data_IF_413325081261
#
_entry.id   IF_413325081261
#
_cell.length_a   1.000
_cell.length_b   1.000
_cell.length_c   1.000
_cell.angle_alpha   90.00
_cell.angle_beta   90.00
_cell.angle_gamma   90.00
#
_symmetry.space_group_name_H-M   'P 1'
#
loop_
_entity.id
_entity.type
_entity.pdbx_description
1 polymer ?
2 polymer ?
3 water ?
#
# COMPACT_ATOMS: atom_id res chain seq x y z
N UNK A 1 12.94 7.27 -22.14
CA UNK A 1 14.18 6.58 -22.58
C UNK A 1 13.93 5.08 -22.75
N UNK A 2 12.68 4.66 -22.52
CA UNK A 2 12.20 3.26 -22.60
C UNK A 2 12.80 2.43 -21.47
N UNK A 3 11.93 1.88 -20.62
CA UNK A 3 12.33 1.11 -19.43
C UNK A 3 13.21 -0.13 -19.53
N UNK A 4 13.00 -0.99 -20.54
CA UNK A 4 13.81 -2.20 -20.68
C UNK A 4 15.25 -1.90 -21.13
N UNK A 5 15.39 -0.88 -21.97
CA UNK A 5 16.70 -0.43 -22.47
C UNK A 5 17.44 0.30 -21.35
N UNK A 6 16.67 1.02 -20.52
CA UNK A 6 17.23 1.76 -19.38
C UNK A 6 17.69 0.81 -18.27
N UNK A 7 16.94 -0.28 -18.08
CA UNK A 7 17.22 -1.32 -17.07
C UNK A 7 18.58 -1.99 -17.28
N UNK A 8 18.79 -2.51 -18.49
CA UNK A 8 20.02 -3.20 -18.90
C UNK A 8 21.28 -2.33 -18.81
N UNK A 9 21.11 -1.03 -19.04
CA UNK A 9 22.19 -0.04 -19.00
C UNK A 9 22.69 0.20 -17.57
N UNK A 10 21.74 0.37 -16.64
CA UNK A 10 22.02 0.63 -15.22
C UNK A 10 22.55 -0.64 -14.51
N UNK A 11 22.12 -1.81 -14.97
CA UNK A 11 22.57 -3.08 -14.40
C UNK A 11 23.97 -3.46 -14.89
N UNK A 12 24.37 -2.90 -16.04
CA UNK A 12 25.69 -3.12 -16.63
C UNK A 12 26.69 -2.14 -16.00
N UNK A 13 26.20 -0.94 -15.70
CA UNK A 13 27.00 0.13 -15.08
C UNK A 13 27.08 0.00 -13.57
N UNK A 14 26.08 -0.67 -12.97
CA UNK A 14 26.01 -0.86 -11.53
C UNK A 14 25.76 0.43 -10.76
N UNK A 15 24.95 1.30 -11.33
CA UNK A 15 24.64 2.61 -10.74
C UNK A 15 23.24 2.77 -10.14
N UNK A 16 22.69 1.68 -9.59
CA UNK A 16 21.36 1.70 -8.98
C UNK A 16 21.19 2.59 -7.76
N UNK A 17 22.27 2.77 -7.01
CA UNK A 17 22.29 3.62 -5.81
C UNK A 17 22.33 5.10 -6.17
N UNK A 18 22.97 5.41 -7.31
CA UNK A 18 23.11 6.77 -7.82
C UNK A 18 21.80 7.27 -8.43
N UNK A 19 21.09 6.38 -9.11
CA UNK A 19 19.80 6.68 -9.75
C UNK A 19 18.76 6.96 -8.64
N UNK A 20 18.83 6.16 -7.57
CA UNK A 20 17.93 6.27 -6.42
C UNK A 20 18.19 7.53 -5.56
N UNK A 21 19.46 7.87 -5.35
CA UNK A 21 19.82 9.05 -4.55
C UNK A 21 19.46 10.36 -5.27
N UNK A 22 19.31 10.28 -6.59
CA UNK A 22 18.95 11.41 -7.44
C UNK A 22 17.45 11.73 -7.30
N UNK A 23 16.66 10.68 -7.03
CA UNK A 23 15.21 10.76 -6.85
C UNK A 23 14.91 11.40 -5.47
N UNK A 24 15.78 11.12 -4.49
CA UNK A 24 15.65 11.67 -3.14
C UNK A 24 15.94 13.17 -3.09
N UNK A 25 16.86 13.60 -3.95
CA UNK A 25 17.29 15.00 -4.06
C UNK A 25 16.21 15.86 -4.75
N UNK A 26 15.54 15.28 -5.74
CA UNK A 26 14.50 15.97 -6.50
C UNK A 26 13.09 15.90 -5.89
N UNK A 27 12.94 15.09 -4.84
CA UNK A 27 11.66 14.89 -4.14
C UNK A 27 11.12 16.15 -3.46
N UNK A 28 9.78 16.25 -3.43
CA UNK A 28 9.07 17.37 -2.83
C UNK A 28 9.18 17.43 -1.31
N UNK A 29 9.06 18.64 -0.77
CA UNK A 29 9.09 18.90 0.67
C UNK A 29 7.94 19.86 0.98
N UNK A 30 6.91 19.34 1.67
CA UNK A 30 5.73 20.13 2.05
C UNK A 30 5.57 20.12 3.58
N UNK A 31 4.84 21.10 4.17
CA UNK A 31 4.67 21.11 5.64
C UNK A 31 3.82 19.98 6.21
N UNK A 32 4.14 19.58 7.45
CA UNK A 32 3.44 18.52 8.20
C UNK A 32 3.13 19.09 9.61
N UNK A 33 2.59 20.30 9.62
CA UNK A 33 2.26 21.04 10.84
C UNK A 33 1.32 20.36 11.86
N UNK A 34 0.21 19.79 11.36
CA UNK A 34 -0.78 19.10 12.23
C UNK A 34 -0.19 17.83 12.86
N UNK A 35 0.66 17.14 12.10
CA UNK A 35 1.31 15.91 12.55
C UNK A 35 2.32 16.12 13.68
N UNK A 36 2.99 17.28 13.66
CA UNK A 36 4.00 17.64 14.66
C UNK A 36 3.44 18.27 15.94
N UNK A 37 2.13 18.54 15.95
CA UNK A 37 1.42 19.13 17.10
C UNK A 37 1.58 18.22 18.34
N UNK A 38 1.91 18.79 19.52
CA UNK A 38 2.10 18.03 20.77
C UNK A 38 1.02 17.01 21.16
N UNK A 39 -0.25 17.37 20.96
CA UNK A 39 -1.38 16.50 21.28
C UNK A 39 -1.48 15.23 20.41
N UNK A 40 -0.82 15.27 19.25
CA UNK A 40 -0.81 14.17 18.30
C UNK A 40 0.42 13.27 18.34
N UNK A 41 1.25 13.44 19.39
CA UNK A 41 2.49 12.66 19.57
C UNK A 41 2.22 11.15 19.68
N UNK A 42 1.18 10.78 20.44
CA UNK A 42 0.80 9.37 20.63
C UNK A 42 -0.01 8.75 19.48
N UNK A 43 -0.20 9.52 18.40
CA UNK A 43 -0.93 9.05 17.22
C UNK A 43 0.04 8.71 16.07
N UNK A 44 1.33 8.96 16.31
CA UNK A 44 2.41 8.70 15.36
C UNK A 44 3.33 7.55 15.83
N UNK A 45 3.50 6.52 15.00
CA UNK A 45 4.35 5.36 15.31
C UNK A 45 5.85 5.73 15.24
N UNK A 46 6.22 6.49 14.20
CA UNK A 46 7.59 6.93 14.00
C UNK A 46 7.60 8.46 13.88
N UNK A 47 8.59 9.10 14.50
CA UNK A 47 8.70 10.56 14.47
C UNK A 47 9.28 11.12 13.17
N UNK A 48 9.81 10.23 12.33
CA UNK A 48 10.39 10.60 11.05
C UNK A 48 9.50 10.33 9.82
N UNK A 49 8.31 9.76 10.06
CA UNK A 49 7.34 9.48 8.99
C UNK A 49 6.03 10.22 9.36
N UNK A 50 5.74 11.28 8.61
CA UNK A 50 4.56 12.11 8.83
C UNK A 50 3.84 12.46 7.52
N UNK A 51 2.49 12.66 7.56
CA UNK A 51 1.76 13.02 6.34
C UNK A 51 1.77 14.53 6.12
N UNK A 52 1.76 14.97 4.86
CA UNK A 52 1.71 16.40 4.52
C UNK A 52 0.29 16.92 4.86
N UNK A 53 0.18 18.22 5.19
CA UNK A 53 -1.11 18.84 5.53
C UNK A 53 -2.11 18.86 4.37
N UNK A 54 -1.60 19.04 3.14
CA UNK A 54 -2.45 19.12 1.95
C UNK A 54 -3.13 17.82 1.47
N UNK A 55 -2.52 16.68 1.78
CA UNK A 55 -3.05 15.38 1.37
C UNK A 55 -3.47 14.43 2.49
N UNK A 56 -3.46 14.90 3.73
CA UNK A 56 -3.84 14.06 4.87
C UNK A 56 -5.35 13.74 4.91
N UNK A 57 -5.68 12.58 5.46
CA UNK A 57 -7.07 12.14 5.62
C UNK A 57 -7.58 12.68 6.95
N UNK A 58 -8.76 13.31 6.91
CA UNK A 58 -9.41 13.87 8.09
C UNK A 58 -10.58 13.02 8.57
N UNK A 59 -10.60 12.74 9.87
CA UNK A 59 -11.68 11.98 10.51
C UNK A 59 -12.85 12.96 10.67
N UNK A 60 -14.08 12.44 10.62
CA UNK A 60 -15.27 13.29 10.75
C UNK A 60 -15.72 13.50 12.19
N UNK A 61 -14.91 14.22 12.96
CA UNK A 61 -15.21 14.53 14.36
C UNK A 61 -14.61 15.86 14.80
N UNK A 62 -15.32 16.53 15.72
CA UNK A 62 -14.94 17.85 16.25
C UNK A 62 -13.73 17.87 17.19
N UNK A 63 -13.57 16.82 17.99
CA UNK A 63 -12.48 16.68 18.96
C UNK A 63 -11.09 16.78 18.32
N UNK A 64 -10.69 15.72 17.62
CA UNK A 64 -9.40 15.64 16.95
C UNK A 64 -9.62 14.87 15.66
N UNK A 65 -9.32 15.51 14.53
CA UNK A 65 -9.48 14.90 13.21
C UNK A 65 -8.23 14.19 12.62
N UNK A 66 -7.20 13.99 13.46
CA UNK A 66 -5.94 13.39 13.02
C UNK A 66 -5.76 11.87 13.02
N UNK A 67 -5.07 11.43 11.95
CA UNK A 67 -4.65 10.05 11.70
C UNK A 67 -3.44 10.16 10.74
N UNK A 68 -2.43 9.34 10.97
CA UNK A 68 -1.23 9.33 10.11
C UNK A 68 -1.60 8.55 8.85
N UNK A 69 -2.16 9.29 7.87
CA UNK A 69 -2.62 8.74 6.59
C UNK A 69 -2.63 9.80 5.49
N UNK A 70 -2.40 9.36 4.24
CA UNK A 70 -2.35 10.24 3.05
C UNK A 70 -3.11 9.72 1.83
N UNK A 71 -3.70 10.64 1.05
CA UNK A 71 -4.43 10.29 -0.18
C UNK A 71 -3.54 10.52 -1.40
N UNK A 72 -3.21 9.43 -2.09
CA UNK A 72 -2.39 9.50 -3.31
C UNK A 72 -3.39 9.51 -4.47
N UNK A 73 -3.51 10.66 -5.14
CA UNK A 73 -4.44 10.85 -6.25
C UNK A 73 -3.70 10.95 -7.59
N UNK A 74 -3.78 9.87 -8.38
CA UNK A 74 -3.11 9.82 -9.69
C UNK A 74 -4.11 10.18 -10.80
N UNK A 75 -4.01 11.44 -11.24
CA UNK A 75 -4.86 12.07 -12.25
C UNK A 75 -5.03 11.34 -13.59
N UNK A 76 -3.92 11.14 -14.31
CA UNK A 76 -3.91 10.49 -15.61
C UNK A 76 -4.27 9.00 -15.58
N UNK A 77 -3.83 8.30 -14.53
CA UNK A 77 -4.10 6.86 -14.38
C UNK A 77 -5.51 6.55 -13.87
N UNK A 78 -6.19 7.56 -13.33
CA UNK A 78 -7.54 7.48 -12.78
C UNK A 78 -7.74 6.47 -11.63
N UNK A 79 -6.80 6.48 -10.69
CA UNK A 79 -6.83 5.59 -9.52
C UNK A 79 -6.30 6.30 -8.27
N UNK A 80 -6.94 6.03 -7.15
CA UNK A 80 -6.57 6.59 -5.85
C UNK A 80 -6.28 5.49 -4.81
N UNK A 81 -5.34 5.80 -3.90
CA UNK A 81 -4.93 4.91 -2.80
C UNK A 81 -4.77 5.72 -1.51
N UNK A 82 -4.99 5.07 -0.37
CA UNK A 82 -4.77 5.70 0.94
C UNK A 82 -3.62 4.91 1.57
N UNK A 83 -2.49 5.57 1.80
CA UNK A 83 -1.34 4.93 2.45
C UNK A 83 -1.25 5.39 3.90
N UNK A 84 -1.25 4.43 4.82
CA UNK A 84 -1.21 4.72 6.25
C UNK A 84 -0.20 3.83 7.00
N UNK A 85 0.07 4.16 8.26
CA UNK A 85 0.99 3.37 9.10
C UNK A 85 0.25 2.17 9.69
N UNK A 86 1.01 1.23 10.26
CA UNK A 86 0.43 0.08 10.93
C UNK A 86 -0.11 0.68 12.23
N UNK A 87 -1.43 0.58 12.50
CA UNK A 87 -2.00 1.16 13.73
C UNK A 87 -1.42 0.75 15.10
N UNK A 88 -1.49 1.71 16.02
CA UNK A 88 -1.02 1.59 17.41
C UNK A 88 -2.22 1.11 18.27
N UNK A 89 -1.96 0.59 19.51
CA UNK A 89 -3.06 0.13 20.38
C UNK A 89 -4.19 1.13 20.62
N UNK A 90 -3.85 2.42 20.54
CA UNK A 90 -4.80 3.51 20.75
C UNK A 90 -5.41 4.10 19.46
N UNK A 91 -4.90 3.70 18.29
CA UNK A 91 -5.42 4.22 17.02
C UNK A 91 -6.19 3.20 16.16
N UNK A 92 -6.47 2.02 16.71
CA UNK A 92 -7.21 0.97 16.00
C UNK A 92 -8.65 1.38 15.68
N UNK A 93 -9.23 2.19 16.57
CA UNK A 93 -10.58 2.68 16.39
C UNK A 93 -10.65 3.71 15.27
N UNK A 94 -9.63 4.56 15.21
CA UNK A 94 -9.49 5.62 14.20
C UNK A 94 -9.31 5.04 12.80
N UNK A 95 -8.55 3.93 12.72
CA UNK A 95 -8.25 3.20 11.48
C UNK A 95 -9.55 2.73 10.83
N UNK A 96 -10.38 2.02 11.59
CA UNK A 96 -11.65 1.53 11.06
C UNK A 96 -12.69 2.63 10.81
N UNK A 97 -12.56 3.78 11.49
CA UNK A 97 -13.46 4.93 11.30
C UNK A 97 -13.18 5.52 9.91
N UNK A 98 -11.89 5.56 9.55
CA UNK A 98 -11.42 6.05 8.25
C UNK A 98 -11.94 5.16 7.12
N UNK A 99 -11.88 3.83 7.30
CA UNK A 99 -12.35 2.85 6.32
C UNK A 99 -13.87 3.04 6.03
N UNK A 100 -14.64 3.28 7.10
CA UNK A 100 -16.07 3.50 7.00
C UNK A 100 -16.39 4.81 6.26
N UNK A 101 -15.80 5.90 6.74
CA UNK A 101 -15.99 7.24 6.20
C UNK A 101 -15.52 7.46 4.76
N UNK A 102 -14.42 6.80 4.38
CA UNK A 102 -13.89 6.90 3.02
C UNK A 102 -14.46 5.86 2.05
N UNK A 103 -15.36 5.01 2.57
CA UNK A 103 -16.08 3.95 1.84
C UNK A 103 -15.21 2.91 1.11
N UNK A 104 -14.08 2.58 1.73
CA UNK A 104 -13.13 1.59 1.19
C UNK A 104 -13.71 0.17 1.26
N UNK A 105 -13.31 -0.68 0.32
CA UNK A 105 -13.78 -2.06 0.26
C UNK A 105 -12.64 -3.07 0.47
N UNK A 106 -11.39 -2.62 0.36
CA UNK A 106 -10.25 -3.50 0.54
C UNK A 106 -9.10 -2.93 1.34
N UNK A 107 -8.41 -3.79 2.10
CA UNK A 107 -7.24 -3.41 2.90
C UNK A 107 -6.06 -4.33 2.52
N UNK A 108 -4.98 -3.73 2.02
CA UNK A 108 -3.77 -4.45 1.61
C UNK A 108 -2.70 -4.29 2.71
N UNK A 109 -2.38 -5.40 3.37
CA UNK A 109 -1.37 -5.41 4.44
C UNK A 109 -0.14 -6.13 3.91
N UNK A 110 0.99 -5.41 3.89
CA UNK A 110 2.25 -5.94 3.36
C UNK A 110 3.32 -6.31 4.40
N UNK A 111 2.93 -6.32 5.67
CA UNK A 111 3.83 -6.65 6.77
C UNK A 111 3.23 -7.70 7.72
N UNK A 112 3.95 -7.96 8.80
CA UNK A 112 3.54 -8.87 9.87
C UNK A 112 3.49 -8.09 11.16
N UNK A 113 2.74 -8.59 12.13
CA UNK A 113 2.57 -7.99 13.46
C UNK A 113 3.92 -7.88 14.19
N UNK A 114 4.73 -8.93 14.09
CA UNK A 114 6.06 -8.97 14.71
C UNK A 114 7.13 -9.29 13.68
N UNK A 115 8.06 -8.35 13.48
CA UNK A 115 9.18 -8.50 12.55
C UNK A 115 10.46 -8.18 13.31
N UNK A 116 11.45 -9.07 13.19
CA UNK A 116 12.76 -8.96 13.85
C UNK A 116 12.68 -8.78 15.38
N UNK A 117 11.83 -9.60 16.02
CA UNK A 117 11.65 -9.55 17.47
C UNK A 117 10.98 -8.33 18.10
N UNK A 118 10.45 -7.45 17.27
CA UNK A 118 9.80 -6.22 17.71
C UNK A 118 8.37 -6.09 17.12
N UNK A 119 7.47 -5.48 17.90
CA UNK A 119 6.09 -5.26 17.47
C UNK A 119 6.06 -4.12 16.45
N UNK A 120 5.59 -4.42 15.24
CA UNK A 120 5.54 -3.45 14.15
C UNK A 120 4.14 -2.96 13.77
N UNK A 121 3.13 -3.68 14.24
CA UNK A 121 1.72 -3.36 13.97
C UNK A 121 0.83 -4.04 15.01
N UNK A 122 -0.23 -3.37 15.45
CA UNK A 122 -1.16 -3.95 16.43
C UNK A 122 -2.05 -4.98 15.74
N UNK A 123 -2.68 -5.86 16.53
CA UNK A 123 -3.57 -6.90 16.03
C UNK A 123 -4.98 -6.26 15.91
N UNK A 124 -5.17 -5.48 14.84
CA UNK A 124 -6.41 -4.73 14.58
C UNK A 124 -7.63 -5.48 14.04
N UNK A 125 -7.45 -6.76 13.72
CA UNK A 125 -8.54 -7.59 13.20
C UNK A 125 -8.63 -8.89 14.04
N UNK A 126 -9.83 -9.51 14.13
CA UNK A 126 -9.92 -10.75 14.92
C UNK A 126 -9.39 -12.01 14.23
N UNK A 127 -8.66 -12.82 15.01
CA UNK A 127 -8.06 -14.07 14.52
C UNK A 127 -9.04 -15.26 14.53
N UNK A 128 -9.99 -15.23 15.45
CA UNK A 128 -11.01 -16.29 15.59
C UNK A 128 -12.39 -15.69 15.39
N UNK A 129 -13.24 -16.41 14.66
CA UNK A 129 -14.60 -15.93 14.36
C UNK A 129 -15.59 -15.80 15.52
N UNK A 130 -15.30 -16.50 16.63
CA UNK A 130 -16.12 -16.48 17.85
C UNK A 130 -15.76 -15.31 18.75
N UNK A 131 -14.60 -14.71 18.47
CA UNK A 131 -14.07 -13.57 19.23
C UNK A 131 -14.07 -12.29 18.39
N UNK A 132 -15.21 -11.60 18.33
CA UNK A 132 -15.33 -10.33 17.60
C UNK A 132 -14.67 -9.22 18.39
N UNK A 133 -14.35 -8.12 17.71
CA UNK A 133 -13.74 -6.95 18.34
C UNK A 133 -14.72 -5.77 18.33
N UNK A 134 -14.78 -5.05 19.45
CA UNK A 134 -15.63 -3.87 19.60
C UNK A 134 -14.73 -2.69 19.96
N UNK A 135 -14.80 -1.65 19.15
CA UNK A 135 -14.03 -0.41 19.35
C UNK A 135 -14.99 0.60 19.96
N UNK A 136 -14.95 0.68 21.29
CA UNK A 136 -15.82 1.56 22.10
C UNK A 136 -15.76 3.06 21.80
N UNK A 137 -14.58 3.56 21.48
CA UNK A 137 -14.39 4.99 21.17
C UNK A 137 -15.13 5.51 19.93
N UNK A 138 -15.12 4.70 18.86
CA UNK A 138 -15.77 5.06 17.61
C UNK A 138 -17.10 4.34 17.33
N UNK A 139 -17.52 3.50 18.27
CA UNK A 139 -18.76 2.70 18.22
C UNK A 139 -18.87 1.77 16.99
N UNK A 140 -17.81 1.00 16.76
CA UNK A 140 -17.73 0.06 15.64
C UNK A 140 -17.52 -1.39 16.10
N UNK A 141 -18.04 -2.35 15.32
CA UNK A 141 -17.91 -3.78 15.62
C UNK A 141 -17.30 -4.52 14.41
N UNK A 142 -16.36 -5.42 14.68
CA UNK A 142 -15.67 -6.17 13.63
C UNK A 142 -15.64 -7.69 13.87
N UNK A 143 -16.05 -8.45 12.86
CA UNK A 143 -16.12 -9.92 12.92
C UNK A 143 -15.47 -10.61 11.71
N UNK A 144 -14.74 -11.70 11.97
CA UNK A 144 -14.10 -12.50 10.90
C UNK A 144 -15.14 -13.52 10.39
N UNK A 145 -15.38 -13.49 9.07
CA UNK A 145 -16.37 -14.39 8.43
C UNK A 145 -15.72 -15.69 7.91
N UNK A 146 -14.60 -15.55 7.18
CA UNK A 146 -13.86 -16.69 6.63
C UNK A 146 -12.46 -16.26 6.20
N UNK A 147 -11.60 -17.23 5.96
CA UNK A 147 -10.23 -16.99 5.51
C UNK A 147 -9.71 -18.08 4.58
N UNK A 148 -8.91 -17.67 3.59
CA UNK A 148 -8.31 -18.58 2.61
C UNK A 148 -6.79 -18.41 2.70
N UNK A 149 -6.15 -19.39 3.34
CA UNK A 149 -4.71 -19.39 3.57
C UNK A 149 -3.90 -20.10 2.48
N UNK A 150 -2.95 -19.38 1.89
CA UNK A 150 -2.05 -19.91 0.86
C UNK A 150 -0.64 -19.95 1.48
N UNK A 151 0.37 -20.29 0.68
CA UNK A 151 1.75 -20.41 1.20
C UNK A 151 2.45 -19.13 1.61
N UNK A 152 2.24 -18.05 0.85
CA UNK A 152 2.87 -16.76 1.15
C UNK A 152 1.91 -15.58 1.41
N UNK A 153 0.61 -15.81 1.25
CA UNK A 153 -0.40 -14.78 1.49
C UNK A 153 -1.75 -15.33 1.98
N UNK A 154 -2.58 -14.47 2.56
CA UNK A 154 -3.91 -14.84 3.08
C UNK A 154 -4.96 -13.77 2.72
N UNK A 155 -6.12 -14.23 2.25
CA UNK A 155 -7.26 -13.37 1.88
C UNK A 155 -8.36 -13.63 2.92
N UNK A 156 -8.77 -12.58 3.62
CA UNK A 156 -9.81 -12.68 4.65
C UNK A 156 -11.08 -11.92 4.30
N UNK A 157 -12.21 -12.44 4.78
CA UNK A 157 -13.51 -11.85 4.56
C UNK A 157 -13.99 -11.34 5.92
N UNK A 158 -14.15 -10.02 6.06
CA UNK A 158 -14.57 -9.40 7.31
C UNK A 158 -15.90 -8.66 7.19
N UNK A 159 -16.58 -8.48 8.32
CA UNK A 159 -17.83 -7.75 8.38
C UNK A 159 -17.69 -6.60 9.38
N UNK A 160 -17.78 -5.36 8.87
CA UNK A 160 -17.68 -4.15 9.67
C UNK A 160 -19.07 -3.54 9.86
N UNK A 161 -19.42 -3.28 11.12
CA UNK A 161 -20.72 -2.71 11.47
C UNK A 161 -20.61 -1.41 12.27
N UNK A 162 -21.38 -0.42 11.81
CA UNK A 162 -21.49 0.89 12.46
C UNK A 162 -22.66 0.69 13.43
N UNK A 163 -22.38 0.65 14.73
CA UNK A 163 -23.41 0.44 15.77
C UNK A 163 -24.35 1.63 15.98
N UNK A 164 -23.92 2.82 15.57
CA UNK A 164 -24.72 4.04 15.70
C UNK A 164 -25.82 4.07 14.62
N UNK A 165 -25.47 3.66 13.41
CA UNK A 165 -26.41 3.65 12.28
C UNK A 165 -27.05 2.29 11.94
N UNK A 166 -26.51 1.22 12.55
CA UNK A 166 -26.95 -0.18 12.36
C UNK A 166 -26.68 -0.79 10.96
N UNK A 167 -25.86 -0.10 10.16
CA UNK A 167 -25.50 -0.57 8.80
C UNK A 167 -24.36 -1.59 8.85
N UNK A 168 -24.27 -2.41 7.79
CA UNK A 168 -23.28 -3.47 7.65
C UNK A 168 -22.57 -3.45 6.27
N UNK A 169 -21.27 -3.74 6.26
CA UNK A 169 -20.46 -3.79 5.03
C UNK A 169 -19.41 -4.91 5.07
N UNK A 170 -19.10 -5.46 3.89
CA UNK A 170 -18.11 -6.52 3.73
C UNK A 170 -16.77 -5.88 3.31
N UNK A 171 -15.70 -6.22 4.01
CA UNK A 171 -14.35 -5.70 3.73
C UNK A 171 -13.41 -6.88 3.44
N UNK A 172 -12.65 -6.81 2.35
CA UNK A 172 -11.70 -7.86 2.00
C UNK A 172 -10.30 -7.46 2.48
N UNK A 173 -9.60 -8.39 3.12
CA UNK A 173 -8.26 -8.16 3.68
C UNK A 173 -7.20 -9.01 2.96
N UNK A 174 -6.27 -8.36 2.27
CA UNK A 174 -5.20 -9.04 1.53
C UNK A 174 -3.87 -8.91 2.28
N UNK A 175 -3.46 -9.99 2.94
CA UNK A 175 -2.24 -10.02 3.74
C UNK A 175 -1.07 -10.75 3.07
N UNK A 176 -0.02 -10.02 2.71
CA UNK A 176 1.21 -10.59 2.12
C UNK A 176 2.12 -10.87 3.33
N UNK A 177 2.36 -12.15 3.63
CA UNK A 177 3.15 -12.54 4.80
C UNK A 177 4.66 -12.76 4.68
N UNK A 178 5.17 -12.82 3.45
CA UNK A 178 6.60 -13.06 3.21
C UNK A 178 7.40 -11.91 2.57
N UNK A 179 7.05 -10.67 2.91
CA UNK A 179 7.76 -9.51 2.40
C UNK A 179 8.48 -8.89 3.62
N UNK A 180 9.81 -9.09 3.73
CA UNK A 180 10.64 -8.56 4.83
C UNK A 180 10.76 -7.06 4.85
N UNK A 181 11.05 -6.49 6.02
CA UNK A 181 11.23 -5.05 6.15
C UNK A 181 12.50 -4.64 5.41
N UNK A 182 12.36 -3.63 4.54
CA UNK A 182 13.43 -3.08 3.69
C UNK A 182 13.90 -4.10 2.64
N UNK A 183 13.06 -5.12 2.43
CA UNK A 183 13.33 -6.18 1.47
C UNK A 183 12.42 -6.13 0.26
N UNK A 184 12.53 -7.16 -0.58
CA UNK A 184 11.76 -7.30 -1.82
C UNK A 184 11.01 -8.64 -1.84
N UNK A 185 9.97 -8.81 -2.72
CA UNK A 185 9.27 -10.10 -2.77
C UNK A 185 10.19 -11.18 -3.38
N UNK A 186 9.82 -12.45 -3.21
CA UNK A 186 10.62 -13.59 -3.71
C UNK A 186 10.92 -13.58 -5.20
N UNK A 187 9.91 -13.24 -6.01
CA UNK A 187 10.04 -13.21 -7.47
C UNK A 187 9.01 -12.26 -8.07
N UNK A 188 9.23 -11.76 -9.33
CA UNK A 188 8.26 -10.87 -9.97
C UNK A 188 6.91 -11.54 -10.19
N UNK A 189 6.94 -12.86 -10.37
CA UNK A 189 5.76 -13.70 -10.58
C UNK A 189 4.89 -13.87 -9.33
N UNK A 190 5.52 -13.88 -8.16
CA UNK A 190 4.81 -14.02 -6.89
C UNK A 190 4.11 -12.71 -6.49
N UNK A 191 4.75 -11.59 -6.82
CA UNK A 191 4.22 -10.26 -6.55
C UNK A 191 3.01 -9.99 -7.45
N UNK A 192 3.18 -10.22 -8.75
CA UNK A 192 2.13 -10.00 -9.75
C UNK A 192 0.90 -10.87 -9.56
N UNK A 193 1.10 -12.11 -9.11
CA UNK A 193 0.00 -13.06 -8.85
C UNK A 193 -0.90 -12.51 -7.72
N UNK A 194 -0.27 -11.83 -6.76
CA UNK A 194 -0.94 -11.18 -5.63
C UNK A 194 -1.69 -9.93 -6.10
N UNK A 195 -1.02 -9.08 -6.87
CA UNK A 195 -1.60 -7.84 -7.40
C UNK A 195 -2.88 -8.09 -8.20
N UNK A 196 -2.83 -9.07 -9.11
CA UNK A 196 -3.98 -9.41 -9.94
C UNK A 196 -5.15 -10.06 -9.18
N UNK A 197 -4.86 -10.60 -7.99
CA UNK A 197 -5.88 -11.18 -7.12
C UNK A 197 -6.69 -10.02 -6.53
N UNK A 198 -5.98 -8.93 -6.19
CA UNK A 198 -6.59 -7.71 -5.64
C UNK A 198 -7.42 -7.00 -6.74
N UNK A 199 -6.92 -7.03 -7.98
CA UNK A 199 -7.59 -6.41 -9.14
C UNK A 199 -8.90 -7.11 -9.51
N UNK A 200 -8.90 -8.44 -9.53
CA UNK A 200 -10.07 -9.25 -9.89
C UNK A 200 -11.17 -9.31 -8.84
N UNK A 201 -10.85 -8.89 -7.61
CA UNK A 201 -11.80 -8.90 -6.50
C UNK A 201 -12.86 -7.81 -6.56
N UNK A 202 -12.51 -6.69 -7.21
CA UNK A 202 -13.42 -5.56 -7.33
C UNK A 202 -13.13 -4.42 -6.34
N UNK A 203 -12.09 -4.59 -5.53
CA UNK A 203 -11.69 -3.59 -4.51
C UNK A 203 -11.14 -2.27 -5.04
N UNK A 204 -10.46 -2.34 -6.20
CA UNK A 204 -9.85 -1.17 -6.82
C UNK A 204 -10.77 -0.43 -7.81
N UNK A 205 -12.01 -0.89 -7.90
CA UNK A 205 -13.01 -0.32 -8.79
C UNK A 205 -13.52 1.05 -8.33
N UNK A 206 -13.68 2.02 -9.27
CA UNK A 206 -14.16 3.38 -8.96
C UNK A 206 -15.54 3.57 -8.30
N UNK A 207 -16.33 2.48 -8.22
CA UNK A 207 -17.66 2.53 -7.59
C UNK A 207 -17.50 2.57 -6.07
N UNK A 208 -16.31 2.20 -5.61
CA UNK A 208 -15.96 2.18 -4.20
C UNK A 208 -14.97 3.30 -3.89
N UNK A 209 -14.71 3.50 -2.59
CA UNK A 209 -13.74 4.49 -2.14
C UNK A 209 -12.32 3.97 -2.34
N UNK A 210 -11.26 4.77 -2.07
CA UNK A 210 -9.87 4.34 -2.25
C UNK A 210 -9.43 3.18 -1.36
N UNK A 211 -8.67 2.25 -1.95
CA UNK A 211 -8.14 1.08 -1.24
C UNK A 211 -7.09 1.54 -0.21
N UNK A 212 -7.10 0.93 0.97
CA UNK A 212 -6.14 1.25 2.04
C UNK A 212 -4.93 0.29 1.94
N UNK A 213 -3.73 0.85 1.76
CA UNK A 213 -2.50 0.07 1.65
C UNK A 213 -1.55 0.45 2.80
N UNK A 214 -1.07 -0.53 3.55
CA UNK A 214 -0.15 -0.26 4.65
C UNK A 214 0.94 -1.32 4.90
N UNK A 215 1.91 -0.93 5.74
CA UNK A 215 3.02 -1.78 6.18
C UNK A 215 3.27 -1.30 7.62
N UNK A 216 4.51 -1.13 8.06
CA UNK A 216 4.77 -0.65 9.41
C UNK A 216 4.64 0.89 9.43
N UNK A 217 5.34 1.55 8.50
CA UNK A 217 5.29 3.01 8.37
C UNK A 217 4.40 3.42 7.20
N UNK A 218 4.21 2.50 6.26
CA UNK A 218 3.38 2.74 5.09
C UNK A 218 4.02 3.58 3.98
N UNK A 219 5.34 3.47 3.83
CA UNK A 219 6.08 4.20 2.81
C UNK A 219 7.00 3.33 1.93
N UNK A 220 7.68 2.35 2.54
CA UNK A 220 8.61 1.48 1.81
C UNK A 220 7.99 0.46 0.88
N UNK A 221 7.43 -0.59 1.47
CA UNK A 221 6.77 -1.67 0.74
C UNK A 221 5.47 -1.22 0.04
N UNK A 222 4.86 -0.15 0.57
CA UNK A 222 3.63 0.44 0.00
C UNK A 222 3.94 1.19 -1.29
N UNK A 223 5.11 1.83 -1.32
CA UNK A 223 5.56 2.57 -2.50
C UNK A 223 5.81 1.66 -3.69
N UNK A 224 6.36 0.47 -3.42
CA UNK A 224 6.68 -0.53 -4.44
C UNK A 224 5.40 -1.14 -5.06
N UNK A 225 4.39 -1.36 -4.22
CA UNK A 225 3.09 -1.91 -4.63
C UNK A 225 2.35 -0.91 -5.53
N UNK A 226 2.25 0.34 -5.06
CA UNK A 226 1.56 1.41 -5.80
C UNK A 226 2.24 1.86 -7.09
N UNK A 227 3.58 1.90 -7.13
CA UNK A 227 4.31 2.30 -8.34
C UNK A 227 4.12 1.29 -9.48
N UNK A 228 4.17 0.00 -9.15
CA UNK A 228 4.01 -1.06 -10.15
C UNK A 228 2.58 -1.07 -10.74
N UNK A 229 1.58 -0.92 -9.87
CA UNK A 229 0.17 -0.90 -10.28
C UNK A 229 -0.18 0.29 -11.18
N UNK A 230 0.32 1.49 -10.82
CA UNK A 230 0.06 2.72 -11.59
C UNK A 230 0.73 2.67 -12.97
N UNK A 231 1.97 2.20 -13.03
CA UNK A 231 2.71 2.10 -14.29
C UNK A 231 2.04 1.18 -15.33
N UNK A 232 1.44 0.08 -14.84
CA UNK A 232 0.74 -0.89 -15.68
C UNK A 232 -0.59 -0.35 -16.20
N UNK A 233 -1.24 0.51 -15.42
CA UNK A 233 -2.51 1.13 -15.82
C UNK A 233 -2.28 2.17 -16.90
N UNK A 234 -1.16 2.91 -16.76
CA UNK A 234 -0.76 3.95 -17.70
C UNK A 234 -0.46 3.44 -19.11
N UNK A 235 0.18 2.28 -19.22
CA UNK A 235 0.50 1.72 -20.52
C UNK A 235 -0.66 1.01 -21.24
N UNK A 236 -1.77 0.86 -20.53
CA UNK A 236 -2.96 0.22 -21.08
C UNK A 236 -3.86 1.25 -21.79
N UNK A 237 -3.95 2.45 -21.24
CA UNK A 237 -4.78 3.51 -21.82
C UNK A 237 -4.06 4.63 -22.59
N UNK A 238 -2.74 4.50 -22.75
CA UNK A 238 -1.97 5.53 -23.46
C UNK A 238 -1.77 5.21 -24.95
N UNK A 239 -1.77 3.92 -25.28
CA UNK A 239 -1.58 3.38 -26.63
C UNK A 239 -0.25 3.77 -27.30
N UNK A 240 0.78 3.80 -26.46
CA UNK A 240 2.19 4.06 -26.76
C UNK A 240 2.83 3.72 -25.41
N UNK A 241 2.98 2.41 -25.10
CA UNK A 241 3.57 1.89 -23.85
C UNK A 241 5.01 2.25 -23.51
N UNK A 242 5.81 2.57 -24.52
CA UNK A 242 7.21 2.93 -24.36
C UNK A 242 7.45 4.32 -23.77
N UNK A 243 6.39 5.13 -23.70
CA UNK A 243 6.45 6.50 -23.17
C UNK A 243 6.29 6.63 -21.65
N UNK A 244 6.11 5.50 -20.96
CA UNK A 244 5.94 5.47 -19.50
C UNK A 244 7.31 5.54 -18.80
N UNK A 245 7.51 6.62 -18.04
CA UNK A 245 8.76 6.83 -17.29
C UNK A 245 8.49 6.54 -15.82
N UNK A 246 9.14 5.50 -15.31
CA UNK A 246 9.01 5.03 -13.93
C UNK A 246 9.48 6.04 -12.88
N UNK A 247 10.63 6.66 -13.10
CA UNK A 247 11.21 7.65 -12.19
C UNK A 247 10.33 8.88 -12.01
N UNK A 248 9.70 9.31 -13.10
CA UNK A 248 8.82 10.48 -13.13
C UNK A 248 7.49 10.22 -12.40
N UNK A 249 6.98 8.99 -12.50
CA UNK A 249 5.73 8.57 -11.85
C UNK A 249 5.92 8.49 -10.32
N UNK A 250 7.11 8.06 -9.91
CA UNK A 250 7.46 7.98 -8.49
C UNK A 250 7.57 9.38 -7.87
N UNK A 251 8.08 10.34 -8.64
CA UNK A 251 8.21 11.72 -8.18
C UNK A 251 6.83 12.40 -8.04
N UNK A 252 5.86 11.98 -8.87
CA UNK A 252 4.48 12.50 -8.83
C UNK A 252 3.79 11.94 -7.57
N UNK A 253 4.12 10.70 -7.23
CA UNK A 253 3.58 10.01 -6.05
C UNK A 253 4.10 10.63 -4.75
N UNK A 254 5.36 11.06 -4.74
CA UNK A 254 5.98 11.68 -3.56
C UNK A 254 5.56 13.12 -3.26
N UNK A 255 4.60 13.61 -4.03
CA UNK A 255 4.05 14.96 -3.84
C UNK A 255 2.92 14.83 -2.81
N UNK A 256 2.47 13.59 -2.59
CA UNK A 256 1.38 13.27 -1.66
C UNK A 256 1.79 12.63 -0.32
N UNK A 257 2.93 11.93 -0.30
CA UNK A 257 3.47 11.30 0.93
C UNK A 257 4.99 11.12 0.78
N UNK A 258 5.72 11.46 1.84
CA UNK A 258 7.18 11.38 1.88
C UNK A 258 7.79 9.97 1.86
N UNK A 259 8.99 9.87 1.28
CA UNK A 259 9.76 8.64 1.21
C UNK A 259 9.27 7.36 0.57
N UNK A 260 8.37 7.45 -0.42
CA UNK A 260 7.84 6.26 -1.10
C UNK A 260 8.98 5.53 -1.84
N UNK A 261 9.22 4.28 -1.41
CA UNK A 261 10.28 3.34 -1.83
C UNK A 261 11.52 3.69 -0.98
N UNK A 262 11.93 2.76 -0.12
CA UNK A 262 13.04 2.98 0.81
C UNK A 262 14.47 2.58 0.43
N UNK A 263 14.63 1.64 -0.50
CA UNK A 263 15.98 1.20 -0.93
C UNK A 263 16.12 1.19 -2.46
N UNK A 264 17.37 1.05 -2.93
CA UNK A 264 17.69 1.00 -4.35
C UNK A 264 17.22 -0.30 -4.97
N UNK A 265 17.24 -1.38 -4.18
CA UNK A 265 16.77 -2.69 -4.64
C UNK A 265 15.24 -2.76 -4.76
N UNK A 266 14.53 -1.89 -4.04
CA UNK A 266 13.07 -1.83 -4.13
C UNK A 266 12.70 -1.13 -5.44
N UNK A 267 13.57 -0.21 -5.88
CA UNK A 267 13.39 0.51 -7.13
C UNK A 267 13.68 -0.44 -8.30
N UNK A 268 14.71 -1.28 -8.15
CA UNK A 268 15.10 -2.26 -9.17
C UNK A 268 13.99 -3.30 -9.36
N UNK A 269 13.35 -3.69 -8.25
CA UNK A 269 12.27 -4.67 -8.30
C UNK A 269 11.03 -4.12 -9.04
N UNK A 270 10.77 -2.82 -8.88
CA UNK A 270 9.63 -2.17 -9.54
C UNK A 270 9.77 -2.22 -11.06
N UNK A 271 11.01 -2.15 -11.54
CA UNK A 271 11.35 -2.23 -12.97
C UNK A 271 11.04 -3.65 -13.46
N UNK A 272 11.57 -4.65 -12.74
CA UNK A 272 11.38 -6.08 -13.06
C UNK A 272 9.90 -6.49 -13.09
N UNK A 273 9.13 -5.94 -12.15
CA UNK A 273 7.70 -6.20 -12.02
C UNK A 273 6.87 -5.61 -13.17
N UNK A 274 7.22 -4.38 -13.59
CA UNK A 274 6.50 -3.70 -14.68
C UNK A 274 6.83 -4.30 -16.06
N UNK A 275 8.09 -4.71 -16.26
CA UNK A 275 8.54 -5.32 -17.52
C UNK A 275 7.84 -6.67 -17.75
N UNK A 276 7.74 -7.47 -16.67
CA UNK A 276 7.11 -8.79 -16.70
C UNK A 276 5.58 -8.68 -16.86
N UNK A 277 5.00 -7.68 -16.19
CA UNK A 277 3.57 -7.45 -16.26
C UNK A 277 3.09 -6.84 -17.57
N UNK A 278 4.03 -6.30 -18.35
CA UNK A 278 3.75 -5.70 -19.65
C UNK A 278 3.35 -6.73 -20.71
N UNK A 279 3.69 -8.00 -20.45
CA UNK A 279 3.35 -9.12 -21.36
C UNK A 279 1.85 -9.38 -21.43
N UNK A 280 1.15 -9.20 -20.30
CA UNK A 280 -0.31 -9.39 -20.20
C UNK A 280 -1.05 -8.25 -20.92
N UNK A 281 -0.54 -7.04 -20.76
CA UNK A 281 -1.10 -5.82 -21.38
C UNK A 281 -0.98 -5.89 -22.91
N UNK A 282 0.08 -6.56 -23.38
CA UNK A 282 0.37 -6.75 -24.80
C UNK A 282 -0.54 -7.77 -25.52
N UNK A 283 -1.43 -8.41 -24.77
CA UNK A 283 -2.36 -9.38 -25.35
C UNK A 283 -2.16 -10.85 -25.06
N UNK A 284 -1.04 -11.21 -24.41
CA UNK A 284 -0.73 -12.60 -24.08
C UNK A 284 -1.41 -12.98 -22.74
N UNK A 285 -2.60 -13.58 -22.84
CA UNK A 285 -3.41 -14.00 -21.69
C UNK A 285 -2.84 -15.16 -20.86
N UNK A 286 -2.05 -16.01 -21.53
CA UNK A 286 -1.44 -17.19 -20.92
C UNK A 286 -0.41 -16.96 -19.81
N UNK A 287 0.17 -15.76 -19.74
CA UNK A 287 1.18 -15.47 -18.71
C UNK A 287 0.63 -15.33 -17.28
N UNK A 288 -0.68 -15.14 -17.16
CA UNK A 288 -1.35 -15.03 -15.87
C UNK A 288 -1.34 -16.40 -15.19
N UNK A 289 -1.55 -17.44 -15.98
CA UNK A 289 -1.56 -18.83 -15.50
C UNK A 289 -0.14 -19.33 -15.18
N UNK A 290 0.85 -18.73 -15.86
CA UNK A 290 2.26 -19.07 -15.67
C UNK A 290 2.79 -18.46 -14.37
N UNK A 291 2.15 -17.36 -13.92
CA UNK A 291 2.52 -16.68 -12.68
C UNK A 291 2.03 -17.46 -11.46
N UNK A 292 0.86 -18.09 -11.61
CA UNK A 292 0.24 -18.87 -10.55
C UNK A 292 1.02 -20.15 -10.24
N UNK A 293 1.62 -20.74 -11.27
CA UNK A 293 2.42 -21.97 -11.14
C UNK A 293 3.83 -21.69 -10.61
N UNK A 294 4.39 -20.53 -10.96
CA UNK A 294 5.72 -20.10 -10.53
C UNK A 294 5.77 -19.53 -9.11
N UNK A 295 4.59 -19.21 -8.57
CA UNK A 295 4.46 -18.65 -7.22
C UNK A 295 4.39 -19.73 -6.15
N UNK A 296 3.89 -20.91 -6.55
CA UNK A 296 3.71 -22.11 -5.71
C UNK A 296 2.86 -21.88 -4.46
N UNK A 297 1.61 -21.46 -4.68
CA UNK A 297 0.66 -21.18 -3.59
C UNK A 297 -0.01 -22.41 -2.95
N UNK A 298 0.76 -23.50 -2.85
CA UNK A 298 0.30 -24.76 -2.26
C UNK A 298 1.20 -25.20 -1.11
N UNK B 2 11.77 6.44 18.63
CA UNK B 2 12.13 5.40 17.63
C UNK B 2 12.00 5.93 16.18
N UNK B 3 12.97 5.55 15.34
CA UNK B 3 13.04 5.97 13.93
C UNK B 3 12.85 4.81 12.93
N UNK B 6 15.55 5.87 6.30
CA UNK B 6 16.96 5.68 5.96
C UNK B 6 17.40 6.94 5.19
N UNK B 7 18.19 7.79 5.85
CA UNK B 7 18.70 9.02 5.26
C UNK B 7 20.20 8.95 4.98
N UNK B 8 20.57 8.20 3.94
CA UNK B 8 21.96 8.00 3.55
C UNK B 8 22.56 9.12 2.73
#
# INVERSE_FOLDING_TARGET
>A
MEMEKEFEQIDKSGSWAAIYQDIRHEASDFPCRVAKLPKNKNRNRYRDVSPFDHSRIKLHQEDNDYINASLIKMEEAQRSYILTQGPLPNTCGHFWEMVWEQKSRGVVMLNRVMEKGSLKCAQYWPQKEEKEMIFEDTNLKLTLISEDIKSYYTVRQLELENLTTQETREILHFHYTTWPDFGVPESPASFLNFLFKVRESGSLSPEHGPVVVHASAGIGRSGTFCLADTCLLLMDKRKDPSSVDIKKVLLEMRKFRMGLIQTADQLRFSYLAVIEGAKFIMGDSSVQDQWKELSHED
>B
ETDXXRKGGKGLL
#
